data_IF_267352155217
#
_entry.id   IF_267352155217
#
_cell.length_a   1.000
_cell.length_b   1.000
_cell.length_c   1.000
_cell.angle_alpha   90.00
_cell.angle_beta   90.00
_cell.angle_gamma   90.00
#
_symmetry.space_group_name_H-M   'P 1'
#
loop_
_entity.id
_entity.type
_entity.pdbx_description
1 polymer ?
#
# COMPACT_ATOMS: atom_id res chain seq x y z
N UNK A 1 18.19 21.41 7.00
CA UNK A 1 18.90 19.90 6.59
C UNK A 1 17.31 20.24 5.41
N UNK A 2 18.11 19.60 4.65
CA UNK A 2 17.04 19.21 3.31
C UNK A 2 16.60 17.30 3.22
N UNK A 3 15.57 16.83 3.06
CA UNK A 3 15.42 15.61 3.29
C UNK A 3 14.30 15.53 2.08
N UNK A 4 14.61 14.25 1.41
CA UNK A 4 13.42 14.10 0.83
C UNK A 4 12.89 12.96 0.87
N UNK A 5 11.24 12.67 0.85
CA UNK A 5 10.88 11.29 1.34
C UNK A 5 10.29 10.89 0.00
N UNK A 6 10.26 9.40 0.39
CA UNK A 6 9.17 9.41 -1.28
C UNK A 6 8.04 8.36 -0.43
N UNK A 7 6.96 8.92 -0.60
CA UNK A 7 6.26 8.45 0.21
C UNK A 7 4.60 7.51 -0.27
N UNK A 8 3.25 8.01 -0.09
CA UNK A 8 2.23 7.31 -0.36
C UNK A 8 1.44 6.33 1.24
N UNK A 9 2.18 6.64 2.20
CA UNK A 9 1.46 5.79 3.10
C UNK A 9 1.25 6.48 4.89
N UNK A 10 0.43 6.24 5.30
CA UNK A 10 0.47 7.44 6.50
C UNK A 10 1.38 7.34 7.23
N UNK A 11 2.45 6.13 7.37
CA UNK A 11 3.50 6.47 7.94
C UNK A 11 4.22 7.59 7.48
N UNK A 12 4.88 7.60 6.09
CA UNK A 12 5.35 9.12 5.92
C UNK A 12 4.53 10.00 5.83
N UNK A 13 3.34 10.32 5.57
CA UNK A 13 2.73 11.29 5.69
C UNK A 13 3.17 11.70 7.51
N UNK A 14 3.07 11.10 8.57
CA UNK A 14 3.13 11.11 9.97
C UNK A 14 4.48 11.62 9.78
N UNK A 15 5.88 11.06 9.86
CA UNK A 15 7.08 10.98 9.19
C UNK A 15 7.67 12.44 9.00
N UNK A 16 7.16 13.15 7.62
CA UNK A 16 7.52 14.12 6.99
C UNK A 16 7.08 15.14 7.92
N UNK A 17 5.52 14.82 8.18
CA UNK A 17 5.16 16.24 9.39
C UNK A 17 6.25 16.35 10.61
N UNK A 18 6.30 15.31 11.03
CA UNK A 18 7.01 15.31 12.86
C UNK A 18 9.06 16.26 12.11
N UNK A 19 9.06 15.46 11.02
CA UNK A 19 10.73 16.07 10.72
C UNK A 19 10.36 17.72 10.06
N UNK A 20 9.95 18.30 9.53
CA UNK A 20 9.45 19.39 9.27
C UNK A 20 9.25 20.24 10.35
N UNK A 21 8.99 19.63 11.45
CA UNK A 21 8.39 20.04 13.00
C UNK A 21 9.61 20.23 13.84
N UNK A 22 10.58 19.66 13.47
CA UNK A 22 12.19 19.83 13.72
C UNK A 22 12.95 20.72 13.10
N UNK A 23 12.42 21.67 12.22
CA UNK A 23 13.00 22.53 11.32
C UNK A 23 13.70 22.07 10.05
N UNK A 24 13.28 20.69 9.43
CA UNK A 24 14.04 20.31 8.34
C UNK A 24 12.99 21.09 7.18
N UNK A 25 13.79 21.08 6.04
CA UNK A 25 13.14 21.76 4.75
C UNK A 25 12.80 19.96 4.50
N UNK A 26 11.35 19.83 4.29
CA UNK A 26 10.94 18.38 3.44
C UNK A 26 10.26 18.68 2.24
N UNK A 27 10.74 17.57 1.17
CA UNK A 27 10.49 17.41 0.16
C UNK A 27 9.46 15.89 0.05
N UNK A 28 8.55 15.78 -0.06
CA UNK A 28 7.64 14.56 -0.07
C UNK A 28 7.21 14.46 -1.69
N UNK A 29 7.38 13.14 -2.34
CA UNK A 29 7.22 12.66 -3.48
C UNK A 29 5.97 11.81 -3.49
N UNK A 30 4.92 11.85 -4.18
CA UNK A 30 4.12 11.08 -4.17
C UNK A 30 3.63 10.46 -5.93
N UNK A 31 3.27 9.62 -5.90
CA UNK A 31 2.71 8.87 -7.66
C UNK A 31 1.86 9.43 -7.78
N UNK A 32 0.95 10.16 -6.50
CA UNK A 32 -0.57 10.27 -7.47
C UNK A 32 -1.16 11.26 -6.76
N UNK A 33 -1.91 11.99 -7.85
CA UNK A 33 -3.12 13.23 -7.28
C UNK A 33 -3.88 13.22 -5.67
N UNK A 34 -3.91 11.97 -5.98
CA UNK A 34 -4.98 11.37 -4.70
C UNK A 34 -3.57 11.23 -3.21
N UNK A 35 -2.82 10.96 -3.65
CA UNK A 35 -1.45 10.82 -2.89
C UNK A 35 -1.33 12.13 -2.42
N UNK A 36 -1.03 13.06 -3.23
CA UNK A 36 -0.75 14.38 -2.71
C UNK A 36 -1.83 15.08 -1.61
N UNK A 37 -3.13 14.99 -2.24
CA UNK A 37 -4.58 14.85 -1.75
C UNK A 37 -3.93 14.84 -0.09
N UNK A 38 -4.09 13.62 0.19
CA UNK A 38 -3.80 12.87 1.32
C UNK A 38 -2.55 13.26 2.02
N UNK A 39 -1.29 13.37 1.45
CA UNK A 39 -0.30 14.23 2.01
C UNK A 39 -0.58 15.73 2.90
N UNK A 40 -1.34 16.42 2.27
CA UNK A 40 -2.05 17.75 2.36
C UNK A 40 -0.29 18.83 2.72
N UNK A 41 -1.33 20.09 2.87
CA UNK A 41 -0.23 21.24 2.87
C UNK A 41 0.21 21.26 4.67
N UNK A 42 1.46 21.40 4.88
CA UNK A 42 2.13 21.90 6.03
C UNK A 42 3.26 22.73 5.85
N UNK A 43 3.81 23.31 6.81
CA UNK A 43 4.85 24.15 6.74
C UNK A 43 6.29 23.58 6.90
N UNK A 44 7.11 24.32 5.82
CA UNK A 44 8.24 23.07 6.14
C UNK A 44 8.45 21.71 4.78
N UNK A 45 7.29 21.58 4.32
CA UNK A 45 6.55 20.47 3.36
C UNK A 45 6.66 20.91 2.35
N UNK A 46 7.25 20.52 1.08
CA UNK A 46 7.22 20.85 -0.25
C UNK A 46 6.80 19.36 -1.21
N UNK A 47 5.19 19.22 -1.64
CA UNK A 47 5.15 18.46 -2.01
C UNK A 47 5.15 18.14 -3.35
N UNK A 48 5.72 17.28 -4.12
CA UNK A 48 5.79 16.96 -5.70
C UNK A 48 4.92 15.60 -6.42
N UNK A 49 4.04 15.80 -7.22
CA UNK A 49 3.26 14.75 -7.69
C UNK A 49 3.62 13.96 -8.82
N UNK A 50 3.41 12.66 -8.79
CA UNK A 50 4.33 12.14 -10.43
C UNK A 50 4.88 11.15 -10.31
N UNK A 51 4.94 9.91 -11.09
CA UNK A 51 6.27 9.52 -10.73
C UNK A 51 7.05 9.79 -11.75
N UNK A 52 8.19 9.81 -10.60
CA UNK A 52 9.40 10.18 -11.72
C UNK A 52 10.48 8.54 -11.91
N UNK A 53 10.84 8.86 -12.82
CA UNK A 53 11.92 7.59 -13.62
C UNK A 53 13.75 7.96 -12.71
N UNK A 54 14.36 6.94 -13.19
CA UNK A 54 15.44 6.87 -12.41
C UNK A 54 16.37 7.73 -12.27
N UNK A 55 16.57 8.49 -13.44
CA UNK A 55 17.62 9.79 -13.41
C UNK A 55 16.62 10.70 -13.26
N UNK A 56 15.21 11.23 -13.04
CA UNK A 56 14.61 12.40 -12.44
C UNK A 56 14.84 12.42 -10.70
N UNK A 57 14.38 10.43 -10.13
CA UNK A 57 14.96 10.69 -8.64
C UNK A 57 16.73 10.75 -8.06
N UNK A 58 17.42 10.42 -8.94
CA UNK A 58 18.56 10.86 -8.87
C UNK A 58 19.05 12.36 -8.84
N UNK A 59 18.73 12.79 -10.26
CA UNK A 59 18.28 14.70 -9.63
C UNK A 59 17.68 15.34 -8.95
N UNK A 60 16.86 14.44 -8.31
CA UNK A 60 16.23 14.90 -7.14
C UNK A 60 16.82 14.87 -5.80
N UNK A 61 17.60 14.13 -5.74
CA UNK A 61 18.32 13.70 -4.54
C UNK A 61 19.75 14.37 -4.29
N UNK A 62 20.20 14.61 -5.66
CA UNK A 62 21.33 15.39 -5.60
C UNK A 62 21.23 16.84 -4.38
N UNK A 63 22.11 16.80 -3.62
CA UNK A 63 22.03 17.99 -2.49
C UNK A 63 21.38 18.05 -1.69
N UNK A 64 20.48 16.65 -1.41
CA UNK A 64 19.45 16.21 0.09
C UNK A 64 20.58 15.84 0.66
N UNK A 65 20.59 15.72 1.77
CA UNK A 65 20.68 15.45 3.08
C UNK A 65 20.54 14.14 3.74
N UNK A 66 19.78 13.82 3.31
CA UNK A 66 18.80 12.42 3.74
C UNK A 66 17.87 12.19 2.66
N UNK A 67 17.53 10.67 1.99
CA UNK A 67 16.85 10.25 1.14
C UNK A 67 15.86 9.06 2.31
N UNK A 68 14.20 9.37 2.33
CA UNK A 68 13.73 8.43 3.13
C UNK A 68 12.71 7.50 2.26
N UNK A 69 12.57 6.03 2.11
CA UNK A 69 11.76 5.25 1.32
C UNK A 69 10.28 4.95 2.64
N UNK A 70 9.65 5.52 2.32
CA UNK A 70 8.13 5.45 3.32
C UNK A 70 7.13 5.19 2.12
N UNK A 71 7.21 4.28 0.87
CA UNK A 71 6.79 3.82 0.21
C UNK A 71 5.98 2.56 0.67
N UNK A 72 5.00 2.52 -0.36
CA UNK A 72 3.91 1.18 0.37
C UNK A 72 5.04 -0.30 0.66
N UNK A 73 4.60 -0.75 1.17
CA UNK A 73 5.34 -2.64 1.35
C UNK A 73 5.38 -3.46 0.38
N UNK A 74 4.11 -3.47 -0.35
CA UNK A 74 4.33 -4.27 -1.59
C UNK A 74 4.61 -3.31 -2.80
N UNK A 75 5.06 -1.90 -2.55
CA UNK A 75 5.86 -1.33 -3.64
C UNK A 75 7.48 -1.51 -4.24
N UNK A 76 8.37 -3.15 -4.23
CA UNK A 76 9.22 -3.26 -4.60
C UNK A 76 10.05 -2.69 -5.93
N UNK A 77 9.27 -2.26 -6.65
CA UNK A 77 10.03 -1.73 -8.01
C UNK A 77 10.29 -0.12 -8.00
N UNK A 78 9.64 0.45 -6.80
CA UNK A 78 9.56 1.82 -6.28
C UNK A 78 10.91 1.67 -5.35
N UNK A 79 10.54 0.44 -4.35
CA UNK A 79 11.70 0.49 -3.25
C UNK A 79 13.16 0.72 -4.08
N UNK A 80 13.37 -0.82 -5.37
CA UNK A 80 14.83 -0.60 -5.63
C UNK A 80 15.21 0.54 -6.72
N UNK A 81 14.03 1.47 -7.36
CA UNK A 81 14.90 2.13 -8.09
C UNK A 81 14.61 3.36 -6.99
N UNK A 82 13.93 4.28 -6.40
CA UNK A 82 14.54 4.53 -5.07
C UNK A 82 15.79 4.50 -4.15
N UNK A 83 16.27 3.36 -4.28
CA UNK A 83 17.33 2.80 -3.71
C UNK A 83 18.94 2.89 -4.27
N UNK A 84 18.77 2.87 -5.47
CA UNK A 84 19.38 3.04 -6.55
C UNK A 84 19.99 4.33 -7.07
N UNK A 85 18.02 5.21 -7.22
CA UNK A 85 18.53 6.62 -6.85
C UNK A 85 20.00 7.18 -5.97
N UNK A 86 19.57 6.78 -4.66
CA UNK A 86 19.70 7.19 -3.77
C UNK A 86 21.40 7.31 -3.57
N UNK A 87 22.09 5.80 -3.85
CA UNK A 87 23.32 5.40 -4.61
C UNK A 87 23.87 6.43 -5.33
N UNK A 88 23.23 6.20 -6.42
CA UNK A 88 24.01 6.99 -7.64
C UNK A 88 23.84 8.75 -7.22
N UNK A 89 22.88 9.21 -6.77
CA UNK A 89 23.18 10.41 -5.58
C UNK A 89 24.39 10.82 -4.87
N UNK A 90 24.80 9.50 -4.38
CA UNK A 90 25.61 9.70 -2.95
C UNK A 90 24.74 9.84 -1.51
N UNK A 91 23.78 9.72 -1.89
CA UNK A 91 22.76 10.24 -0.55
C UNK A 91 22.60 8.66 0.41
N UNK A 92 22.35 9.19 1.91
CA UNK A 92 22.07 8.51 2.50
C UNK A 92 20.70 7.82 2.93
N UNK A 93 20.28 6.31 2.33
CA UNK A 93 18.83 6.10 2.24
C UNK A 93 18.85 5.21 3.16
N UNK A 94 17.28 5.68 3.56
CA UNK A 94 16.86 4.97 5.00
C UNK A 94 15.07 4.09 4.08
N UNK A 95 15.20 2.95 5.19
CA UNK A 95 13.51 2.44 4.63
C UNK A 95 12.68 2.48 5.76
N UNK A 96 11.95 3.58 5.88
CA UNK A 96 10.71 3.58 6.35
C UNK A 96 9.86 2.33 6.69
N UNK A 97 9.91 1.44 7.16
CA UNK A 97 9.00 0.03 7.51
C UNK A 97 8.36 0.16 8.63
N UNK A 98 6.83 0.14 8.60
CA UNK A 98 6.51 -0.93 9.87
C UNK A 98 6.46 -2.36 10.03
N UNK A 99 6.20 -2.48 11.35
CA UNK A 99 6.17 -4.16 11.34
C UNK A 99 5.16 -4.90 10.76
N UNK A 100 5.18 -6.32 10.46
CA UNK A 100 4.20 -6.64 9.58
C UNK A 100 3.00 -7.10 10.93
N UNK A 101 1.94 -7.12 10.47
CA UNK A 101 1.06 -7.04 11.36
C UNK A 101 0.78 -8.87 11.92
N UNK A 102 -0.19 -9.54 13.25
CA UNK A 102 0.04 -10.93 13.67
C UNK A 102 -1.03 -10.88 12.74
N UNK A 103 -0.68 -12.37 11.92
CA UNK A 103 -1.24 -13.22 10.84
C UNK A 103 -2.54 -13.96 12.21
N UNK A 104 -4.02 -14.00 11.84
CA UNK A 104 -4.73 -14.60 12.57
C UNK A 104 -4.67 -16.13 12.18
N UNK A 105 -5.18 -16.65 13.45
CA UNK A 105 -5.00 -18.36 12.75
C UNK A 105 -6.21 -18.79 11.92
N UNK A 106 -5.85 -19.33 11.41
CA UNK A 106 -6.33 -20.41 9.96
C UNK A 106 -6.65 -19.03 8.88
N UNK A 107 -5.73 -18.29 8.77
CA UNK A 107 -5.06 -17.67 7.93
C UNK A 107 -4.27 -18.30 6.58
N UNK A 108 -5.16 -18.44 5.02
CA UNK A 108 -3.81 -18.76 4.60
C UNK A 108 -3.12 -17.97 3.80
N UNK A 109 -1.53 -18.03 4.11
CA UNK A 109 -0.50 -16.89 3.57
C UNK A 109 0.04 -17.55 1.95
N UNK A 110 0.28 -16.97 1.25
CA UNK A 110 0.39 -17.54 0.18
C UNK A 110 1.34 -16.23 -0.43
N UNK A 111 2.23 -16.66 -1.52
CA UNK A 111 3.64 -15.60 -1.92
C UNK A 111 2.78 -14.46 -2.44
N UNK A 112 2.09 -14.81 -3.72
CA UNK A 112 1.45 -13.81 -4.77
C UNK A 112 -0.04 -14.13 -4.96
N UNK A 113 -0.48 -12.72 -5.98
CA UNK A 113 -1.98 -13.26 -6.26
C UNK A 113 -1.95 -14.36 -7.44
N UNK A 114 -1.17 -14.77 -7.78
CA UNK A 114 -1.47 -15.77 -8.88
C UNK A 114 -1.25 -17.16 -8.18
N UNK A 115 -0.69 -17.26 -7.06
CA UNK A 115 -0.67 -18.54 -6.63
C UNK A 115 -1.84 -18.35 -5.20
N UNK A 116 -2.83 -17.00 -4.93
CA UNK A 116 -3.65 -16.93 -4.28
C UNK A 116 -5.02 -17.54 -5.84
N UNK A 117 -4.87 -17.08 -7.21
CA UNK A 117 -5.76 -17.21 -7.91
C UNK A 117 -5.65 -19.10 -7.95
N UNK A 118 -4.45 -19.65 -7.97
CA UNK A 118 -4.41 -21.09 -8.07
C UNK A 118 -5.44 -21.60 -7.06
N UNK A 119 -4.84 -21.12 -6.06
CA UNK A 119 -5.61 -21.78 -4.61
C UNK A 119 -7.05 -21.78 -4.83
N UNK A 120 -7.65 -20.66 -5.16
CA UNK A 120 -9.27 -20.04 -5.65
C UNK A 120 -10.05 -21.27 -7.15
N UNK A 121 -9.03 -21.72 -7.69
CA UNK A 121 -9.78 -22.13 -8.74
C UNK A 121 -10.42 -23.58 -8.83
N UNK A 122 -10.01 -24.40 -8.04
CA UNK A 122 -10.74 -25.86 -7.25
C UNK A 122 -11.97 -25.41 -6.22
N UNK A 123 -11.95 -23.99 -5.88
CA UNK A 123 -12.31 -24.21 -4.51
C UNK A 123 -14.14 -22.85 -4.94
N UNK A 124 -15.30 -23.43 -5.31
CA UNK A 124 -16.23 -22.80 -5.09
C UNK A 124 -16.61 -21.55 -4.14
N UNK A 125 -17.38 -20.52 -4.53
CA UNK A 125 -17.36 -19.74 -3.96
C UNK A 125 -17.38 -18.12 -4.22
N UNK A 126 -17.90 -17.20 -3.43
CA UNK A 126 -17.64 -15.91 -4.01
C UNK A 126 -16.36 -15.31 -3.46
N UNK A 127 -15.24 -14.23 -4.01
CA UNK A 127 -14.11 -13.86 -3.53
C UNK A 127 -13.99 -12.17 -3.43
N UNK A 128 -14.12 -12.10 -2.24
CA UNK A 128 -13.38 -10.29 -1.90
C UNK A 128 -12.22 -10.40 -2.16
N UNK A 129 -11.88 -9.25 -3.20
CA UNK A 129 -10.43 -8.81 -3.87
C UNK A 129 -9.91 -7.52 -2.78
N UNK A 130 -9.72 -7.70 -1.94
CA UNK A 130 -9.16 -6.60 -1.09
C UNK A 130 -7.72 -6.34 -1.35
N UNK A 131 -7.18 -6.01 -2.82
CA UNK A 131 -5.98 -6.17 -2.74
C UNK A 131 -5.16 -4.94 -3.81
N UNK A 132 -6.82 -4.22 -4.19
CA UNK A 132 -6.61 -3.10 -5.04
C UNK A 132 -5.87 -3.56 -6.96
N UNK A 133 -6.80 -2.79 -7.90
CA UNK A 133 -6.80 -2.96 -9.38
C UNK A 133 -5.48 -3.08 -10.18
N UNK A 134 -4.25 -3.77 -9.19
CA UNK A 134 -3.40 -3.99 -10.25
C UNK A 134 -3.02 -5.32 -9.79
N UNK A 135 -3.55 -6.24 -8.91
CA UNK A 135 -3.48 -7.69 -8.90
C UNK A 135 -4.82 -8.58 -9.53
N UNK A 136 -5.20 -7.55 -10.61
CA UNK A 136 -7.00 -8.16 -10.46
C UNK A 136 -6.41 -8.92 -12.20
N UNK A 137 -5.69 -8.77 -12.78
CA UNK A 137 -5.03 -9.74 -13.95
C UNK A 137 -4.78 -10.74 -13.37
N UNK A 138 -4.23 -11.14 -12.47
CA UNK A 138 -3.89 -12.35 -12.00
C UNK A 138 -4.82 -13.07 -11.74
N UNK A 139 -6.33 -12.84 -11.49
CA UNK A 139 -6.93 -13.52 -11.57
C UNK A 139 -8.09 -13.90 -12.35
N UNK A 140 -7.36 -14.02 -13.58
CA UNK A 140 -8.04 -13.70 -15.30
C UNK A 140 -8.63 -15.06 -15.78
N UNK A 141 -7.64 -16.01 -14.65
CA UNK A 141 -8.23 -17.30 -15.01
C UNK A 141 -9.66 -17.90 -13.95
N UNK A 142 -9.94 -17.30 -13.04
CA UNK A 142 -11.48 -17.22 -12.52
C UNK A 142 -12.80 -16.90 -13.02
N UNK A 143 -13.62 -17.49 -13.18
CA UNK A 143 -14.70 -17.29 -13.26
C UNK A 143 -15.12 -15.59 -12.79
N UNK A 144 -15.26 -14.53 -13.35
CA UNK A 144 -15.31 -13.15 -13.22
C UNK A 144 -16.72 -12.69 -12.35
N UNK A 145 -17.58 -13.53 -12.40
CA UNK A 145 -18.96 -13.49 -11.85
C UNK A 145 -18.97 -13.42 -10.58
N UNK A 146 -17.95 -14.20 -10.07
CA UNK A 146 -17.45 -14.82 -8.50
C UNK A 146 -16.58 -13.51 -7.87
N UNK A 147 -15.97 -12.86 -8.35
CA UNK A 147 -15.33 -11.84 -8.21
C UNK A 147 -16.13 -10.44 -7.66
N UNK A 148 -15.44 -9.71 -6.86
CA UNK A 148 -15.73 -9.09 -6.31
C UNK A 148 -14.86 -8.13 -5.60
N UNK A 149 -14.45 -7.38 -6.84
CA UNK A 149 -13.03 -6.50 -6.51
C UNK A 149 -13.34 -5.50 -5.71
N UNK A 150 -12.67 -4.58 -4.54
CA UNK A 150 -12.43 -3.53 -4.21
C UNK A 150 -11.52 -2.75 -4.57
N UNK A 151 -11.60 -1.72 -5.02
CA UNK A 151 -10.81 -0.63 -5.66
C UNK A 151 -10.78 0.80 -5.45
N UNK A 152 -10.70 1.64 -5.67
CA UNK A 152 -10.39 3.24 -5.54
C UNK A 152 -11.16 3.61 -6.83
N UNK A 153 -12.24 4.80 -5.98
CA UNK A 153 -13.28 4.73 -7.37
C UNK A 153 -12.80 6.16 -7.90
N UNK A 154 -11.95 5.68 -8.78
CA UNK A 154 -11.26 6.03 -9.96
C UNK A 154 -11.47 5.56 -10.84
N UNK A 155 -11.30 6.34 -12.36
CA UNK A 155 -11.47 5.76 -13.51
C UNK A 155 -10.72 4.73 -13.78
N UNK A 156 -9.58 4.47 -13.65
CA UNK A 156 -8.65 3.83 -13.74
C UNK A 156 -9.06 2.56 -13.02
N UNK A 157 -9.27 2.59 -11.82
CA UNK A 157 -9.90 1.28 -10.98
C UNK A 157 -11.30 0.90 -11.46
N UNK A 158 -11.78 1.59 -12.08
CA UNK A 158 -13.06 0.81 -12.48
C UNK A 158 -12.87 -0.14 -13.77
N UNK A 159 -11.66 1.02 -14.87
CA UNK A 159 -11.46 0.09 -16.16
C UNK A 159 -11.12 -0.77 -16.23
N UNK A 160 -9.99 -1.46 -14.42
CA UNK A 160 -9.17 -2.10 -14.54
C UNK A 160 -10.43 -3.85 -14.59
N UNK A 161 -11.70 -3.13 -13.39
CA UNK A 161 -12.41 -4.36 -13.15
C UNK A 161 -13.18 -4.44 -14.32
N UNK A 162 -13.19 -3.67 -15.09
CA UNK A 162 -14.04 -4.07 -16.54
C UNK A 162 -12.98 -4.65 -17.58
N UNK A 163 -11.50 -4.52 -17.36
CA UNK A 163 -11.06 -5.29 -18.34
C UNK A 163 -10.68 -6.58 -17.58
N UNK A 164 -10.63 -7.14 -16.59
CA UNK A 164 -11.15 -8.13 -15.91
C UNK A 164 -12.45 -8.61 -16.28
N UNK A 165 -13.16 -8.33 -16.46
CA UNK A 165 -14.32 -8.84 -17.05
C UNK A 165 -15.85 -8.86 -15.94
N UNK A 166 -15.44 -7.97 -14.99
CA UNK A 166 -15.85 -8.14 -13.77
C UNK A 166 -17.36 -6.98 -13.82
N UNK A 167 -18.68 -8.04 -13.65
CA UNK A 167 -19.82 -7.49 -13.68
C UNK A 167 -20.07 -5.95 -12.96
N UNK A 168 -20.29 -4.81 -13.47
CA UNK A 168 -20.87 -3.85 -12.40
C UNK A 168 -21.08 -4.11 -11.07
N UNK A 169 -22.17 -4.62 -10.92
CA UNK A 169 -22.55 -5.45 -9.78
C UNK A 169 -21.96 -5.67 -8.88
N UNK A 170 -20.68 -6.19 -9.32
CA UNK A 170 -19.58 -7.04 -8.41
C UNK A 170 -18.86 -6.08 -8.50
N UNK A 171 -18.47 -4.41 -8.55
CA UNK A 171 -17.71 -3.59 -8.23
C UNK A 171 -17.39 -2.83 -7.21
N UNK A 172 -16.96 -2.66 -6.03
CA UNK A 172 -16.91 -1.97 -4.91
C UNK A 172 -16.04 -1.45 -4.97
N UNK A 173 -16.01 0.55 -5.97
CA UNK A 173 -15.56 1.18 -5.96
C UNK A 173 -15.35 2.12 -4.93
N UNK A 174 -14.64 1.78 -3.49
CA UNK A 174 -14.37 2.60 -2.16
C UNK A 174 -13.16 3.08 -1.89
N UNK A 175 -12.82 4.17 -0.93
CA UNK A 175 -11.69 4.39 -0.46
C UNK A 175 -12.20 3.93 1.07
N UNK A 176 -10.80 3.56 1.91
CA UNK A 176 -10.80 2.96 3.00
C UNK A 176 -10.01 4.65 3.90
N UNK A 177 -9.89 3.78 5.22
CA UNK A 177 -9.76 2.81 5.04
C UNK A 177 -11.61 2.44 6.36
N UNK A 178 -11.27 1.19 6.45
CA UNK A 178 -12.84 0.87 6.75
C UNK A 178 -13.06 0.01 7.61
N UNK A 179 -14.17 0.32 8.73
CA UNK A 179 -14.23 -0.04 9.86
C UNK A 179 -14.60 -1.97 9.80
N UNK A 180 -14.38 -2.43 11.00
CA UNK A 180 -15.12 -4.37 10.63
C UNK A 180 -16.48 -4.31 10.20
N UNK A 181 -17.26 -3.78 10.97
CA UNK A 181 -18.65 -3.53 10.76
C UNK A 181 -19.00 -3.54 8.77
N UNK A 182 -18.30 -2.36 8.64
CA UNK A 182 -18.73 -2.65 6.80
C UNK A 182 -18.15 -3.63 6.27
N UNK A 183 -16.70 -3.56 7.09
CA UNK A 183 -15.82 -5.55 6.44
C UNK A 183 -17.27 -6.39 6.48
N UNK A 184 -17.59 -6.57 7.45
CA UNK A 184 -18.52 -7.96 7.48
C UNK A 184 -19.56 -7.27 7.02
N UNK A 185 -20.30 -6.57 7.16
CA UNK A 185 -21.61 -6.13 6.01
C UNK A 185 -21.40 -6.55 4.67
N UNK A 186 -20.48 -6.30 3.80
CA UNK A 186 -19.81 -6.41 3.02
C UNK A 186 -19.48 -8.06 2.49
N UNK A 187 -18.89 -8.21 3.32
CA UNK A 187 -19.24 -10.44 3.27
C UNK A 187 -20.25 -10.60 3.30
N UNK A 188 -21.17 -10.27 4.35
CA UNK A 188 -22.38 -10.88 4.51
C UNK A 188 -23.54 -10.66 3.23
N UNK A 189 -23.40 -9.20 2.72
CA UNK A 189 -24.12 -8.69 1.58
C UNK A 189 -23.93 -9.55 0.01
N UNK A 190 -22.67 -9.40 0.61
CA UNK A 190 -22.38 -10.70 -1.20
C UNK A 190 -22.34 -12.26 -1.40
N UNK A 191 -22.53 -12.33 0.16
CA UNK A 191 -22.19 -14.53 0.38
C UNK A 191 -20.61 -14.40 0.22
N UNK A 192 -19.79 -13.78 0.54
CA UNK A 192 -17.86 -13.84 0.48
C UNK A 192 -17.88 -15.28 1.22
N UNK A 193 -17.31 -15.98 0.40
CA UNK A 193 -16.80 -17.61 0.61
C UNK A 193 -14.74 -17.34 0.63
N UNK A 194 -14.49 -16.26 0.55
CA UNK A 194 -13.04 -15.83 0.43
C UNK A 194 -12.64 -14.34 0.46
N UNK A 195 -11.65 -13.81 1.18
CA UNK A 195 -11.54 -12.77 1.53
C UNK A 195 -9.80 -12.41 1.02
N UNK A 196 -9.18 -12.16 -0.04
CA UNK A 196 -8.07 -11.63 -0.30
C UNK A 196 -7.48 -10.28 0.12
N UNK A 197 -6.42 -10.55 0.46
CA UNK A 197 -6.03 -9.12 1.25
C UNK A 197 -4.10 -9.13 1.02
N UNK A 198 -4.01 -8.19 1.35
CA UNK A 198 -2.91 -7.83 1.68
C UNK A 198 -2.75 -7.37 3.34
N UNK A 199 -1.09 -7.47 3.86
CA UNK A 199 -0.76 -7.12 5.08
C UNK A 199 -0.75 -5.82 5.03
N UNK A 200 -1.20 -4.67 4.92
CA UNK A 200 -1.43 -3.30 4.81
C UNK A 200 -0.83 -2.60 6.05
N UNK A 201 -0.88 -3.53 7.21
CA UNK A 201 -0.91 -3.10 8.59
C UNK A 201 -1.92 -2.13 9.38
N UNK A 202 -1.60 -1.53 10.32
CA UNK A 202 -2.89 -0.99 11.18
C UNK A 202 -3.61 0.60 10.21
N UNK A 203 -2.82 1.23 9.29
CA UNK A 203 -2.91 2.04 8.50
C UNK A 203 -4.12 1.36 7.26
N UNK A 204 -3.52 -0.13 6.76
CA UNK A 204 -4.16 -0.66 5.38
C UNK A 204 -5.18 -1.29 6.32
N UNK A 205 -6.23 -0.98 7.44
CA UNK A 205 -7.67 -1.91 7.83
C UNK A 205 -7.02 -3.11 7.75
N UNK A 206 -5.90 -3.76 8.32
CA UNK A 206 -5.50 -5.67 7.93
C UNK A 206 -6.55 -5.97 9.18
N UNK A 207 -6.23 -5.28 10.30
CA UNK A 207 -6.88 -5.85 11.76
C UNK A 207 -8.55 -5.94 11.45
N UNK A 208 -8.79 -4.91 10.67
CA UNK A 208 -10.85 -4.93 10.54
C UNK A 208 -10.98 -5.78 9.78
N UNK A 209 -10.13 -5.93 8.64
CA UNK A 209 -10.38 -6.98 7.76
C UNK A 209 -10.48 -8.47 8.19
N UNK A 210 -9.51 -9.14 9.02
CA UNK A 210 -9.22 -10.11 9.28
C UNK A 210 -10.00 -10.34 10.78
N UNK A 211 -10.87 -9.58 11.38
CA UNK A 211 -11.67 -9.56 12.14
C UNK A 211 -13.33 -9.71 11.76
N UNK A 212 -13.33 -8.72 10.74
CA UNK A 212 -14.45 -9.36 10.16
C UNK A 212 -14.54 -10.49 9.71
N UNK A 213 -13.54 -10.88 8.28
CA UNK A 213 -13.43 -12.17 8.03
C UNK A 213 -13.93 -13.50 9.36
N UNK A 214 -12.97 -13.50 10.09
CA UNK A 214 -13.04 -14.13 11.44
C UNK A 214 -14.54 -14.56 11.91
N UNK A 215 -15.34 -13.24 11.80
CA UNK A 215 -16.81 -13.01 12.20
C UNK A 215 -17.58 -13.68 11.42
N UNK A 216 -17.50 -14.00 10.28
CA UNK A 216 -18.25 -14.44 9.06
C UNK A 216 -18.03 -15.27 8.99
N UNK A 217 -17.03 -16.28 9.58
CA UNK A 217 -16.50 -17.55 8.95
C UNK A 217 -16.18 -17.56 7.71
N UNK A 218 -15.37 -16.37 7.19
CA UNK A 218 -14.87 -16.35 5.65
C UNK A 218 -13.02 -16.46 5.91
N UNK A 219 -12.90 -17.09 4.57
CA UNK A 219 -11.57 -17.79 4.74
C UNK A 219 -10.20 -16.51 4.28
N UNK A 220 -9.63 -15.94 5.40
CA UNK A 220 -8.78 -15.14 5.32
C UNK A 220 -7.79 -15.57 4.32
N UNK A 221 -7.58 -15.08 2.84
CA UNK A 221 -6.05 -15.43 2.03
C UNK A 221 -5.16 -14.02 2.27
N UNK A 222 -4.09 -14.35 3.23
CA UNK A 222 -3.50 -13.70 2.78
C UNK A 222 -2.04 -13.49 2.05
N UNK A 223 -1.88 -12.24 1.02
CA UNK A 223 -0.65 -12.24 0.18
C UNK A 223 0.54 -11.67 1.13
N UNK A 224 1.28 -12.52 0.67
CA UNK A 224 2.81 -12.23 1.74
C UNK A 224 3.26 -10.87 1.56
N UNK A 225 3.80 -10.24 2.58
CA UNK A 225 4.48 -9.24 2.32
C UNK A 225 5.78 -9.55 1.80
N UNK A 226 6.54 -8.78 0.89
CA UNK A 226 7.87 -8.78 0.40
C UNK A 226 8.68 -8.52 1.54
N UNK A 227 9.63 -9.66 1.29
CA UNK A 227 11.05 -9.20 2.54
C UNK A 227 11.38 -7.82 2.08
N UNK A 228 11.46 -7.29 3.40
CA UNK A 228 12.33 -5.78 2.96
C UNK A 228 13.04 -5.73 4.47
N UNK A 229 14.20 -4.52 4.34
CA UNK A 229 14.68 -4.50 5.50
C UNK A 229 14.60 -2.54 5.63
N UNK A 230 14.28 -2.45 6.62
CA UNK A 230 13.79 -1.12 7.32
C UNK A 230 13.71 -0.95 8.71
N UNK A 231 13.93 0.26 9.10
CA UNK A 231 13.65 1.08 10.27
C UNK A 231 12.92 1.43 10.45
N UNK A 232 12.57 2.19 11.99
CA UNK A 232 11.26 2.77 12.56
C UNK A 232 11.34 4.19 12.17
N UNK A 233 10.12 4.85 12.56
CA UNK A 233 10.12 5.94 12.81
C UNK A 233 11.15 6.72 13.42
N UNK A 234 10.88 5.92 14.97
CA UNK A 234 11.67 6.92 15.26
C UNK A 234 13.07 7.07 15.57
N UNK A 235 13.88 5.53 15.07
CA UNK A 235 15.17 5.06 14.49
C UNK A 235 15.43 6.52 13.58
N UNK A 236 15.00 6.52 12.61
CA UNK A 236 15.12 7.52 11.59
C UNK A 236 14.97 9.12 11.96
N UNK A 237 13.65 9.51 12.71
CA UNK A 237 13.81 10.87 13.35
C UNK A 237 15.15 10.86 14.34
N UNK A 238 15.66 9.96 14.90
CA UNK A 238 16.75 9.97 15.87
C UNK A 238 18.11 10.76 14.78
N UNK A 239 18.52 9.92 13.97
CA UNK A 239 19.26 9.98 12.74
C UNK A 239 18.84 11.35 12.56
N UNK A 240 18.21 11.39 12.36
CA UNK A 240 17.55 13.14 11.42
C UNK A 240 18.02 14.20 12.62
N UNK A 241 17.91 14.46 13.80
CA UNK A 241 18.25 15.19 14.78
C UNK A 241 20.10 15.15 15.04
N UNK A 242 20.61 14.31 14.85
CA UNK A 242 21.94 14.03 14.71
C UNK A 242 22.67 14.90 13.42
N UNK A 243 21.79 15.29 12.21
CA UNK A 243 22.14 15.78 11.13
C UNK A 243 21.82 17.49 11.12
N UNK A 244 20.77 17.95 12.29
CA UNK A 244 19.74 19.05 12.46
C UNK A 244 21.05 20.33 12.89
#
# INVERSE_FOLDING_TARGET
MNVVIFSGTTEGRSFSRALAALGAAVTVCVATELGAEEQGCADGITVRTGRLDAEGMTALLRGAALCVDATHPYAAEATRNIRAAAAAAGVEYHRLLRPASPLPAGSVVLADAARAAAYLADRPGRVLLATGAKELPAFAALDPARLYPRVLPTLAGIAACEAAGVPHRNILAMQGPFTKELNAALLHQFHISYMVTKDGGAAGGFAEKAEAAARCGVQLIVLRRPDDEGETTDTILQRCRELL
#
